data_IF_539533813175
#
_entry.id   IF_539533813175
#
_cell.length_a   1.000
_cell.length_b   1.000
_cell.length_c   1.000
_cell.angle_alpha   90.00
_cell.angle_beta   90.00
_cell.angle_gamma   90.00
#
_symmetry.space_group_name_H-M   'P 1'
#
loop_
_entity.id
_entity.type
_entity.pdbx_description
1 polymer ?
#
# COMPACT_ATOMS: atom_id res chain seq x y z
N UNK A 1 3.39 12.80 5.94
CA UNK A 1 3.95 11.16 6.66
C UNK A 1 5.64 11.09 6.39
N UNK A 2 6.10 10.53 7.48
CA UNK A 2 7.70 10.33 7.94
C UNK A 2 7.85 9.32 7.41
N UNK A 3 8.55 9.49 5.97
CA UNK A 3 9.68 7.59 6.00
C UNK A 3 10.57 8.35 6.60
N UNK A 4 10.93 6.72 7.27
CA UNK A 4 11.65 6.13 8.57
C UNK A 4 13.04 5.38 7.48
N UNK A 5 14.30 5.55 7.79
CA UNK A 5 15.22 4.43 7.49
C UNK A 5 14.77 2.98 7.82
N UNK A 6 14.25 2.96 9.18
CA UNK A 6 13.52 1.79 8.97
C UNK A 6 12.80 1.21 8.72
N UNK A 7 11.27 1.83 7.95
CA UNK A 7 9.93 2.00 7.55
C UNK A 7 10.84 1.56 6.72
N UNK A 8 11.86 2.13 5.53
CA UNK A 8 11.91 1.40 3.96
C UNK A 8 12.68 0.12 4.05
N UNK A 9 13.73 0.07 5.09
CA UNK A 9 13.87 -1.65 4.92
C UNK A 9 13.26 -2.51 5.31
N UNK A 10 12.26 -2.40 6.39
CA UNK A 10 11.50 -3.32 6.39
C UNK A 10 10.48 -3.71 5.72
N UNK A 11 10.07 -2.40 4.61
CA UNK A 11 9.72 -2.69 2.92
C UNK A 11 10.18 -3.63 2.24
N UNK A 12 11.64 -3.48 2.16
CA UNK A 12 12.49 -4.02 1.47
C UNK A 12 13.05 -5.69 1.58
N UNK A 13 12.35 -6.14 3.18
CA UNK A 13 12.02 -7.54 3.61
C UNK A 13 10.99 -7.93 3.22
N UNK A 14 9.84 -7.11 3.38
CA UNK A 14 8.61 -7.96 2.85
C UNK A 14 8.77 -8.48 1.11
N UNK A 15 9.69 -7.01 0.13
CA UNK A 15 9.94 -7.23 -1.19
C UNK A 15 10.92 -8.58 -1.27
N UNK A 16 11.44 -9.31 -0.20
CA UNK A 16 12.57 -10.27 -0.35
C UNK A 16 11.76 -11.41 0.16
N UNK A 17 10.45 -11.80 0.69
CA UNK A 17 9.31 -12.58 0.75
C UNK A 17 8.55 -12.58 -0.96
N UNK A 18 8.72 -11.75 -1.59
CA UNK A 18 7.52 -11.82 -2.51
C UNK A 18 7.77 -12.85 -3.46
N UNK A 19 8.66 -13.51 -3.73
CA UNK A 19 9.01 -14.58 -4.59
C UNK A 19 8.53 -15.86 -4.10
N UNK A 20 9.21 -16.25 -2.85
CA UNK A 20 8.88 -17.31 -2.29
C UNK A 20 6.84 -17.23 -2.04
N UNK A 21 6.37 -16.18 -1.39
CA UNK A 21 5.22 -15.57 -1.47
C UNK A 21 3.81 -16.12 -2.41
N UNK A 22 4.54 -15.29 -3.74
CA UNK A 22 4.29 -15.98 -5.21
C UNK A 22 4.23 -17.46 -4.95
N UNK A 23 4.98 -17.63 -4.90
CA UNK A 23 5.35 -19.46 -5.65
C UNK A 23 4.32 -20.26 -4.82
N UNK A 24 4.36 -19.87 -3.72
CA UNK A 24 2.89 -20.66 -2.58
C UNK A 24 1.69 -20.45 -3.26
N UNK A 25 1.24 -19.17 -3.93
CA UNK A 25 -0.11 -20.01 -4.66
C UNK A 25 -0.30 -21.44 -5.55
N UNK A 26 -0.83 -21.59 -5.69
CA UNK A 26 -1.84 -22.28 -6.66
C UNK A 26 -1.74 -22.09 -8.09
N UNK A 27 -1.92 -22.67 -9.01
CA UNK A 27 -1.85 -22.03 -10.40
C UNK A 27 -2.55 -21.30 -11.01
N UNK A 28 -3.98 -21.58 -10.47
CA UNK A 28 -5.00 -20.57 -10.90
C UNK A 28 -5.24 -19.06 -10.00
N UNK A 29 -4.45 -19.29 -9.05
CA UNK A 29 -4.16 -18.02 -7.72
C UNK A 29 -3.05 -17.08 -8.47
N UNK A 30 -1.98 -17.79 -8.65
CA UNK A 30 -0.49 -16.98 -9.81
C UNK A 30 -1.73 -16.57 -10.58
N UNK A 31 -2.36 -17.03 -11.72
CA UNK A 31 -2.71 -16.63 -13.41
C UNK A 31 -4.30 -15.28 -12.63
N UNK A 32 -4.69 -15.39 -11.97
CA UNK A 32 -5.40 -14.30 -11.30
C UNK A 32 -5.09 -13.35 -10.71
N UNK A 33 -3.99 -13.62 -10.28
CA UNK A 33 -3.13 -12.45 -9.82
C UNK A 33 -2.38 -11.76 -10.85
N UNK A 34 -1.61 -12.48 -11.38
CA UNK A 34 -1.31 -11.72 -12.78
C UNK A 34 -1.53 -11.02 -13.13
N UNK A 35 -3.24 -11.60 -13.94
CA UNK A 35 -3.96 -11.00 -14.26
C UNK A 35 -4.90 -9.50 -14.01
N UNK A 36 -4.92 -9.76 -12.88
CA UNK A 36 -5.51 -8.62 -12.27
C UNK A 36 -4.15 -7.21 -11.97
N UNK A 37 -2.95 -8.09 -11.72
CA UNK A 37 -2.17 -7.21 -12.15
C UNK A 37 -1.54 -5.96 -13.88
N UNK A 38 -2.30 -7.04 -14.92
CA UNK A 38 -1.69 -6.72 -15.93
C UNK A 38 -0.52 -6.74 -16.49
N UNK A 39 -0.09 -8.14 -15.77
CA UNK A 39 1.02 -9.15 -16.45
C UNK A 39 0.82 -10.16 -17.01
N UNK A 40 1.73 -10.86 -18.07
CA UNK A 40 1.06 -11.97 -18.55
C UNK A 40 2.12 -13.05 -17.65
N UNK A 41 3.22 -13.11 -16.92
CA UNK A 41 4.25 -13.31 -15.79
C UNK A 41 4.89 -12.86 -14.74
N UNK A 42 4.88 -13.75 -14.09
CA UNK A 42 5.82 -13.34 -12.92
C UNK A 42 7.69 -11.99 -13.77
N UNK A 43 7.32 -13.37 -14.17
CA UNK A 43 9.02 -12.40 -14.78
C UNK A 43 8.55 -11.27 -15.57
N UNK A 44 7.66 -10.96 -15.76
CA UNK A 44 7.59 -9.43 -16.48
C UNK A 44 6.99 -8.44 -15.44
N UNK A 45 6.22 -8.72 -14.48
CA UNK A 45 6.26 -8.12 -13.30
C UNK A 45 7.66 -7.97 -12.41
N UNK A 46 8.72 -8.67 -12.21
CA UNK A 46 9.10 -8.54 -11.75
C UNK A 46 10.49 -7.73 -12.73
N UNK A 47 10.49 -7.36 -14.01
CA UNK A 47 11.20 -7.05 -14.89
C UNK A 47 10.46 -5.35 -14.58
N UNK A 48 9.41 -5.03 -14.58
CA UNK A 48 8.95 -3.86 -13.95
C UNK A 48 9.07 -2.96 -12.90
N UNK A 49 8.68 -4.02 -11.60
CA UNK A 49 9.68 -3.57 -10.56
C UNK A 49 11.31 -3.46 -10.23
N UNK A 50 11.55 -4.00 -10.61
CA UNK A 50 13.24 -4.44 -10.63
C UNK A 50 13.53 -3.16 -11.62
N UNK A 51 12.96 -2.42 -12.41
CA UNK A 51 13.41 -1.20 -13.65
C UNK A 51 13.15 -0.11 -12.60
N UNK A 52 12.02 -0.24 -11.66
CA UNK A 52 11.91 1.09 -11.03
C UNK A 52 13.42 1.19 -10.13
N UNK A 53 13.72 -0.32 -9.44
CA UNK A 53 14.35 -0.10 -8.07
C UNK A 53 15.59 0.64 -8.69
N UNK A 54 16.12 -0.25 -10.66
CA UNK A 54 17.01 1.02 -10.94
C UNK A 54 17.43 1.80 -10.82
N UNK A 55 16.10 2.54 -11.56
CA UNK A 55 15.76 4.27 -11.35
C UNK A 55 15.65 4.29 -10.24
N UNK A 56 15.21 4.51 -9.20
CA UNK A 56 15.46 4.57 -7.72
C UNK A 56 17.02 4.83 -7.56
N UNK A 57 17.45 3.71 -7.33
CA UNK A 57 18.55 3.36 -7.01
C UNK A 57 19.84 5.29 -7.55
N UNK A 58 19.83 4.81 -8.86
CA UNK A 58 20.36 5.90 -9.56
C UNK A 58 20.37 7.51 -9.26
N UNK A 59 19.01 7.56 -9.41
CA UNK A 59 18.36 9.17 -8.40
C UNK A 59 18.69 9.35 -7.50
N UNK A 60 18.83 7.86 -6.29
CA UNK A 60 18.78 8.48 -4.90
C UNK A 60 20.70 8.89 -4.67
N UNK A 61 21.59 8.10 -5.67
CA UNK A 61 22.38 8.29 -5.32
C UNK A 61 22.78 9.25 -5.95
N UNK A 62 22.77 10.04 -7.05
CA UNK A 62 23.36 11.33 -7.83
C UNK A 62 22.44 12.23 -6.74
N UNK A 63 21.53 12.17 -6.02
CA UNK A 63 21.18 12.95 -4.99
C UNK A 63 21.50 13.58 -3.93
N UNK A 64 22.27 12.45 -3.51
CA UNK A 64 23.62 12.23 -2.44
C UNK A 64 24.72 12.71 -2.68
N UNK A 65 25.12 12.31 -3.94
CA UNK A 65 26.24 12.73 -4.54
C UNK A 65 26.51 14.20 -4.71
N UNK A 66 25.41 14.75 -4.84
CA UNK A 66 25.00 16.38 -5.87
C UNK A 66 25.40 16.33 -7.17
N UNK A 67 25.91 14.91 -7.71
CA UNK A 67 25.76 15.67 -9.52
C UNK A 67 24.21 15.66 -9.78
N UNK A 68 24.72 16.74 -10.84
CA UNK A 68 23.21 17.44 -10.97
C UNK A 68 22.41 16.29 -12.56
N UNK A 69 21.21 15.46 -12.10
CA UNK A 69 20.86 14.51 -12.78
C UNK A 69 19.27 15.39 -13.10
N UNK A 70 19.10 15.98 -13.70
CA UNK A 70 17.67 16.80 -14.31
C UNK A 70 16.72 16.02 -13.68
N UNK A 71 15.95 16.64 -13.52
CA UNK A 71 13.85 15.80 -13.36
C UNK A 71 13.78 15.39 -14.81
N UNK A 72 13.41 13.91 -14.63
CA UNK A 72 12.88 13.29 -15.72
C UNK A 72 11.01 13.39 -15.84
N UNK A 73 10.90 13.75 -16.71
CA UNK A 73 9.51 13.82 -16.79
C UNK A 73 9.31 11.99 -17.59
N UNK A 74 8.35 10.89 -16.91
CA UNK A 74 7.85 9.65 -17.26
C UNK A 74 7.09 9.87 -18.19
N UNK A 75 7.27 9.02 -19.16
CA UNK A 75 5.87 8.07 -19.86
C UNK A 75 5.97 6.90 -19.00
N UNK A 76 4.89 6.60 -17.70
CA UNK A 76 5.42 5.52 -17.15
C UNK A 76 4.81 4.45 -17.85
N UNK A 77 3.69 4.14 -18.90
CA UNK A 77 3.50 3.52 -20.14
C UNK A 77 4.70 2.95 -20.55
N UNK A 78 4.90 3.83 -21.36
CA UNK A 78 6.80 3.19 -22.06
C UNK A 78 7.64 2.85 -21.78
N UNK A 79 7.77 3.53 -19.89
CA UNK A 79 8.98 3.36 -19.24
C UNK A 79 8.88 1.41 -19.13
N UNK A 80 7.54 1.11 -18.53
CA UNK A 80 7.04 -0.10 -17.80
C UNK A 80 7.17 -1.01 -19.27
N UNK A 81 7.03 -0.62 -20.29
CA UNK A 81 6.56 -1.66 -21.25
C UNK A 81 8.12 -1.96 -21.83
N UNK A 82 8.62 -0.73 -21.82
CA UNK A 82 10.24 -0.56 -22.30
C UNK A 82 11.08 -2.01 -21.53
N UNK A 83 10.61 -1.27 -20.11
CA UNK A 83 11.32 -2.56 -19.03
C UNK A 83 11.39 -3.82 -18.96
N UNK A 84 9.90 -4.50 -19.45
CA UNK A 84 9.18 -6.02 -19.95
C UNK A 84 10.31 -6.22 -21.11
N UNK A 85 10.10 -5.38 -22.08
CA UNK A 85 10.92 -5.53 -23.73
C UNK A 85 12.28 -5.78 -23.33
N UNK A 86 12.78 -5.63 -21.98
CA UNK A 86 14.12 -5.57 -22.30
C UNK A 86 14.42 -6.65 -21.80
N UNK A 87 13.71 -7.02 -20.84
CA UNK A 87 13.93 -8.60 -20.01
C UNK A 87 13.47 -9.63 -20.47
N UNK A 88 12.38 -9.66 -21.67
CA UNK A 88 12.19 -10.69 -22.50
C UNK A 88 13.36 -12.09 -22.76
N UNK A 89 14.23 -11.45 -22.98
CA UNK A 89 15.15 -12.31 -23.72
C UNK A 89 15.90 -13.11 -22.62
N UNK A 90 15.71 -12.81 -21.26
CA UNK A 90 15.83 -13.08 -19.96
C UNK A 90 15.67 -14.42 -18.96
N UNK A 91 16.55 -15.38 -18.97
CA UNK A 91 16.30 -16.52 -18.20
C UNK A 91 15.67 -16.00 -16.84
N UNK A 92 14.24 -16.92 -16.39
CA UNK A 92 13.71 -16.66 -15.50
C UNK A 92 14.90 -16.24 -13.76
N UNK A 93 15.74 -17.26 -13.98
CA UNK A 93 16.70 -17.31 -12.97
C UNK A 93 17.75 -16.16 -12.64
N UNK A 94 18.03 -15.40 -14.02
CA UNK A 94 18.57 -14.12 -14.02
C UNK A 94 18.03 -12.82 -13.64
N UNK A 95 16.43 -13.02 -13.92
CA UNK A 95 15.43 -11.72 -13.83
C UNK A 95 15.37 -11.99 -11.70
N UNK A 96 15.13 -13.13 -11.49
CA UNK A 96 14.87 -13.47 -10.15
C UNK A 96 16.27 -12.84 -9.32
N UNK A 97 17.68 -13.07 -10.11
CA UNK A 97 18.93 -12.71 -8.95
C UNK A 97 18.92 -11.14 -9.44
N UNK A 98 18.68 -10.38 -10.53
CA UNK A 98 18.95 -9.20 -10.56
C UNK A 98 17.63 -8.65 -9.82
N UNK A 99 16.17 -9.37 -9.48
CA UNK A 99 15.14 -8.40 -8.51
C UNK A 99 15.72 -8.27 -7.28
N UNK A 100 16.57 -9.05 -6.82
CA UNK A 100 16.98 -9.42 -5.33
C UNK A 100 18.29 -8.52 -5.17
N UNK A 101 19.30 -8.59 -6.39
CA UNK A 101 20.44 -7.78 -6.61
C UNK A 101 19.91 -6.59 -5.97
N UNK A 102 18.95 -5.97 -7.05
CA UNK A 102 18.66 -4.44 -6.87
C UNK A 102 17.90 -3.92 -5.41
N UNK A 103 17.12 -5.16 -4.64
CA UNK A 103 16.63 -4.97 -3.42
C UNK A 103 17.68 -4.63 -2.40
N UNK A 104 18.83 -5.47 -2.44
CA UNK A 104 20.07 -5.48 -1.85
C UNK A 104 20.65 -4.32 -1.91
N UNK A 105 21.31 -3.81 -3.34
CA UNK A 105 21.38 -2.41 -3.04
C UNK A 105 21.11 -1.30 -2.89
N UNK A 106 19.58 -1.39 -2.87
CA UNK A 106 18.60 -0.68 -2.24
C UNK A 106 18.53 -0.08 -0.48
N UNK A 107 18.94 -1.35 -0.15
CA UNK A 107 18.81 -1.71 1.24
C UNK A 107 20.34 -1.08 1.53
N UNK A 108 21.10 -1.38 0.81
CA UNK A 108 22.58 -1.16 1.47
C UNK A 108 22.57 0.61 1.15
N UNK A 109 22.46 1.17 0.06
CA UNK A 109 22.01 2.30 0.15
C UNK A 109 21.39 3.16 1.24
N UNK A 110 20.07 2.76 2.09
CA UNK A 110 18.97 2.94 2.58
C UNK A 110 19.99 2.92 3.82
N UNK A 111 21.12 1.84 4.14
CA UNK A 111 22.01 1.74 5.47
C UNK A 111 23.34 2.86 5.75
N UNK A 112 23.82 3.30 4.36
CA UNK A 112 25.03 4.06 4.67
C UNK A 112 24.17 5.46 4.19
N UNK A 113 23.28 5.88 4.18
CA UNK A 113 22.81 6.76 3.91
C UNK A 113 21.43 7.28 4.84
N UNK A 114 21.45 7.08 5.64
CA UNK A 114 20.20 7.36 6.85
C UNK A 114 19.67 8.94 6.93
N UNK A 115 20.19 10.02 7.37
CA UNK A 115 20.42 11.49 6.71
C UNK A 115 19.77 11.98 6.04
N UNK A 116 19.93 11.13 4.76
CA UNK A 116 19.74 11.42 2.98
C UNK A 116 18.64 10.81 3.11
N UNK A 117 17.52 10.04 3.61
CA UNK A 117 16.82 9.47 4.04
C UNK A 117 15.56 9.78 4.78
N UNK A 118 16.41 10.76 6.08
CA UNK A 118 15.34 11.62 6.61
C UNK A 118 14.95 13.01 6.27
N UNK A 119 16.09 13.42 5.62
CA UNK A 119 16.12 14.83 5.43
C UNK A 119 16.09 15.34 3.89
N UNK A 120 16.56 14.11 2.85
CA UNK A 120 16.71 15.14 1.21
C UNK A 120 15.41 14.35 1.03
N UNK A 121 14.70 15.33 0.14
CA UNK A 121 13.10 15.69 -0.01
C UNK A 121 12.90 14.34 -1.53
N UNK A 122 14.18 14.51 -2.23
CA UNK A 122 14.11 13.46 -3.62
C UNK A 122 14.80 12.43 -3.49
N UNK A 123 15.44 11.96 -2.32
CA UNK A 123 15.66 11.02 -1.38
C UNK A 123 14.09 9.99 -1.53
N UNK A 124 13.91 10.72 -0.14
CA UNK A 124 12.24 10.77 0.25
C UNK A 124 11.41 10.04 -0.76
N UNK A 125 11.18 10.75 -1.67
CA UNK A 125 10.14 10.46 -2.24
C UNK A 125 10.19 9.63 -3.16
N UNK A 126 11.72 9.36 -4.03
CA UNK A 126 11.81 7.96 -4.53
C UNK A 126 11.33 6.83 -4.06
N UNK A 127 12.59 6.52 -2.86
CA UNK A 127 12.36 5.43 -1.63
C UNK A 127 10.37 5.02 -1.49
N UNK A 128 9.92 6.20 -0.93
CA UNK A 128 8.61 6.43 -1.01
C UNK A 128 7.56 5.55 -2.24
N UNK A 129 7.75 6.03 -3.08
CA UNK A 129 7.29 5.95 -4.53
C UNK A 129 7.57 4.03 -4.62
N UNK A 130 8.76 4.35 -4.87
CA UNK A 130 9.11 2.67 -5.35
C UNK A 130 9.20 1.42 -4.69
N UNK A 131 9.82 1.76 -3.12
CA UNK A 131 10.16 0.70 -2.23
C UNK A 131 8.43 0.48 -1.49
N UNK A 132 7.91 1.44 -0.96
CA UNK A 132 6.73 1.61 -0.18
C UNK A 132 5.22 1.39 -0.75
N UNK A 133 4.82 2.32 -1.57
CA UNK A 133 3.76 2.41 -2.31
C UNK A 133 3.70 1.04 -3.20
N UNK A 134 4.54 0.76 -4.19
CA UNK A 134 4.80 0.18 -5.07
C UNK A 134 4.48 -1.57 -4.67
N UNK A 135 5.30 -1.42 -2.99
CA UNK A 135 4.54 -2.63 -2.56
C UNK A 135 3.52 -2.92 -2.25
N UNK A 136 2.75 -2.01 -1.77
CA UNK A 136 1.60 -2.16 -1.38
C UNK A 136 0.48 -1.92 -3.03
N UNK A 137 0.80 -1.19 -3.98
CA UNK A 137 -0.22 -1.63 -4.97
C UNK A 137 0.31 -2.70 -5.54
N UNK A 138 1.59 -3.79 -5.72
CA UNK A 138 1.96 -5.24 -6.37
C UNK A 138 2.02 -6.41 -4.74
N UNK A 139 1.17 -5.92 -3.92
CA UNK A 139 0.98 -6.34 -2.69
C UNK A 139 0.18 -8.02 -3.06
N UNK A 140 1.07 -9.30 -2.62
CA UNK A 140 0.54 -10.54 -2.57
C UNK A 140 -0.03 -10.54 -0.92
N UNK A 141 -1.23 -10.46 -1.23
CA UNK A 141 -2.07 -10.30 0.41
C UNK A 141 -2.21 -9.16 1.16
N UNK A 142 -2.21 -9.37 2.11
CA UNK A 142 -2.17 -7.74 3.44
C UNK A 142 -1.29 -8.81 4.57
N UNK A 143 0.12 -8.55 4.46
CA UNK A 143 1.40 -9.05 5.18
C UNK A 143 0.72 -8.21 6.31
N UNK A 144 0.99 -9.14 7.65
CA UNK A 144 0.39 -8.42 9.35
C UNK A 144 1.53 -7.06 9.31
N UNK A 145 2.84 -7.18 8.67
CA UNK A 145 3.35 -5.77 8.88
C UNK A 145 2.81 -4.54 7.77
N UNK A 146 2.64 -4.71 6.70
CA UNK A 146 1.73 -3.90 5.78
C UNK A 146 0.39 -3.36 6.28
N UNK A 147 -0.16 -4.11 7.00
CA UNK A 147 -2.21 -3.55 7.71
C UNK A 147 -1.23 -2.90 8.41
N UNK A 148 -0.52 -3.48 9.86
CA UNK A 148 -0.16 -2.42 10.78
C UNK A 148 0.97 -1.19 10.45
N UNK A 149 1.80 -1.23 9.00
CA UNK A 149 2.69 -0.33 9.40
C UNK A 149 1.51 0.77 8.41
N UNK A 150 0.28 0.70 7.48
CA UNK A 150 -0.03 1.49 7.03
C UNK A 150 -0.95 2.19 8.09
N UNK A 151 -2.12 1.24 9.34
CA UNK A 151 -2.50 1.67 10.02
C UNK A 151 -2.02 2.51 11.22
N UNK A 152 -0.65 2.53 11.21
CA UNK A 152 0.10 3.08 12.73
C UNK A 152 0.55 4.48 12.09
N UNK A 153 1.30 4.46 10.72
CA UNK A 153 1.67 5.24 10.01
C UNK A 153 0.52 6.23 8.92
N UNK A 154 -0.14 5.67 8.09
CA UNK A 154 -0.59 6.40 6.92
C UNK A 154 -1.94 6.67 7.37
N UNK A 155 -2.62 5.80 8.14
CA UNK A 155 -4.16 6.50 8.10
C UNK A 155 -3.78 7.06 9.33
N UNK A 156 -2.82 7.09 10.28
CA UNK A 156 -2.41 7.61 11.63
C UNK A 156 -2.53 9.31 11.29
N UNK A 157 -2.05 9.82 10.37
CA UNK A 157 -1.35 11.15 9.55
C UNK A 157 -2.80 11.35 8.70
N UNK A 158 -3.74 10.73 8.40
CA UNK A 158 -4.68 10.82 7.39
C UNK A 158 -5.48 12.66 7.78
N UNK A 159 -6.21 12.27 8.83
CA UNK A 159 -7.06 13.42 9.06
C UNK A 159 -6.01 14.98 9.34
N UNK A 160 -4.88 14.60 10.15
CA UNK A 160 -4.57 16.17 10.33
C UNK A 160 -3.77 16.38 9.52
N UNK A 161 -3.18 15.60 8.19
CA UNK A 161 -3.08 15.96 6.83
C UNK A 161 -4.00 17.05 5.78
N UNK A 162 -5.06 16.25 5.91
CA UNK A 162 -6.30 16.57 5.35
C UNK A 162 -6.36 18.33 5.87
N UNK A 163 -6.13 18.60 7.09
CA UNK A 163 -6.97 19.56 7.93
C UNK A 163 -5.31 20.42 7.88
N UNK A 164 -4.46 20.21 7.22
CA UNK A 164 -3.13 20.88 6.76
C UNK A 164 -3.09 21.42 6.12
N UNK A 165 -4.15 20.63 4.73
CA UNK A 165 -4.15 21.52 3.35
C UNK A 165 -5.01 22.41 3.08
N UNK A 166 -4.49 23.93 2.29
CA UNK A 166 -5.06 25.10 2.39
C UNK A 166 -6.47 24.56 1.84
N UNK A 167 -7.42 25.66 1.93
CA UNK A 167 -9.08 25.69 1.90
C UNK A 167 -9.04 24.79 0.22
N UNK A 168 -8.26 25.61 -0.73
CA UNK A 168 -8.64 25.47 -2.03
C UNK A 168 -8.42 24.04 -2.29
N UNK A 169 -7.24 23.09 -2.06
CA UNK A 169 -6.52 22.13 -1.87
C UNK A 169 -7.25 21.36 -1.20
N UNK A 170 -8.19 21.08 0.13
CA UNK A 170 -9.05 20.57 0.35
C UNK A 170 -10.65 20.45 -0.46
N UNK A 171 -11.01 21.81 -0.81
CA UNK A 171 -12.09 21.54 -1.82
C UNK A 171 -11.85 20.85 -3.15
N UNK A 172 -10.59 21.11 -3.60
CA UNK A 172 -10.21 20.12 -4.89
C UNK A 172 -10.12 18.69 -4.84
N UNK A 173 -9.60 18.08 -3.54
CA UNK A 173 -9.66 17.17 -3.00
C UNK A 173 -10.89 15.88 -2.56
N UNK A 174 -11.85 17.02 -2.41
CA UNK A 174 -13.58 15.97 -1.52
C UNK A 174 -13.82 16.07 -2.87
N UNK A 175 -13.37 17.06 -4.13
CA UNK A 175 -14.37 16.94 -5.12
C UNK A 175 -13.83 15.63 -6.46
N UNK A 176 -12.19 15.67 -6.09
CA UNK A 176 -11.90 14.42 -6.70
C UNK A 176 -12.41 13.10 -6.03
N UNK A 177 -12.82 13.07 -5.36
CA UNK A 177 -13.06 11.93 -4.20
C UNK A 177 -14.80 12.09 -4.55
N UNK A 178 -15.76 12.96 -4.37
CA UNK A 178 -16.46 12.79 -5.11
C UNK A 178 -17.66 12.87 -3.57
N UNK A 179 -16.69 13.31 -2.47
CA UNK A 179 -17.90 13.43 -1.47
C UNK A 179 -18.22 14.83 -1.14
N UNK A 180 -18.99 15.26 -0.24
CA UNK A 180 -19.59 17.16 0.07
C UNK A 180 -18.12 17.49 1.31
N UNK A 181 -17.86 16.64 1.68
CA UNK A 181 -16.92 17.35 2.90
C UNK A 181 -16.61 16.13 3.70
N UNK A 182 -15.12 16.50 4.39
CA UNK A 182 -14.45 15.26 4.97
C UNK A 182 -15.30 14.37 5.91
N UNK A 183 -16.26 15.06 6.61
CA UNK A 183 -16.75 13.68 7.49
C UNK A 183 -17.24 12.53 6.73
N UNK A 184 -18.10 12.95 5.66
CA UNK A 184 -18.00 12.10 4.74
C UNK A 184 -17.30 10.55 4.43
N UNK A 185 -15.79 11.11 3.81
CA UNK A 185 -15.31 10.43 3.96
C UNK A 185 -14.80 9.38 5.17
N UNK A 186 -14.57 10.45 6.40
CA UNK A 186 -14.26 9.29 7.55
C UNK A 186 -15.60 8.67 7.65
N UNK A 187 -16.45 8.79 7.65
CA UNK A 187 -17.87 8.38 7.66
C UNK A 187 -17.88 6.62 6.86
N UNK A 188 -17.68 6.82 5.17
CA UNK A 188 -17.01 5.53 4.71
C UNK A 188 -15.92 4.85 4.82
N UNK A 189 -15.02 5.47 5.11
CA UNK A 189 -13.87 4.58 5.82
C UNK A 189 -14.34 3.48 7.24
N UNK A 190 -14.79 4.30 8.41
CA UNK A 190 -15.47 3.65 9.49
C UNK A 190 -16.08 2.93 9.11
N UNK A 191 -17.18 3.15 8.44
CA UNK A 191 -17.83 2.21 8.00
C UNK A 191 -17.68 0.47 7.70
N UNK A 192 -17.03 0.57 6.38
CA UNK A 192 -15.77 -0.52 6.13
C UNK A 192 -14.85 -1.26 6.75
N UNK A 193 -14.06 -0.28 7.83
CA UNK A 193 -13.28 -0.87 8.95
C UNK A 193 -14.32 -1.46 9.91
N UNK A 194 -15.71 -1.12 10.09
CA UNK A 194 -16.47 -2.10 11.19
C UNK A 194 -16.54 -3.16 10.51
N UNK A 195 -16.86 -3.08 9.43
CA UNK A 195 -18.01 -4.54 8.18
C UNK A 195 -16.48 -5.15 8.79
N UNK A 196 -15.62 -5.17 8.68
CA UNK A 196 -14.32 -5.75 8.16
C UNK A 196 -13.89 -6.66 9.68
N UNK A 197 -14.05 -5.77 10.56
CA UNK A 197 -13.61 -6.26 12.31
C UNK A 197 -15.02 -6.96 12.79
N UNK A 198 -16.14 -6.90 12.02
CA UNK A 198 -17.54 -7.98 12.16
C UNK A 198 -17.08 -9.43 11.24
N UNK A 199 -16.68 -9.20 10.16
CA UNK A 199 -16.55 -10.71 9.30
C UNK A 199 -15.00 -10.97 10.10
N UNK A 200 -14.05 -10.36 9.90
CA UNK A 200 -12.76 -10.96 10.56
C UNK A 200 -13.17 -11.81 12.18
N UNK A 201 -14.12 -11.03 12.95
CA UNK A 201 -14.61 -11.85 14.23
C UNK A 201 -15.37 -13.14 14.13
N UNK A 202 -16.56 -12.90 13.04
CA UNK A 202 -17.31 -14.04 12.95
C UNK A 202 -16.48 -15.34 12.47
N UNK A 203 -15.10 -14.83 11.69
CA UNK A 203 -14.34 -16.25 10.58
C UNK A 203 -13.66 -16.84 11.62
N UNK A 204 -13.41 -15.52 12.78
CA UNK A 204 -12.65 -16.13 14.23
C UNK A 204 -13.67 -17.20 14.80
N UNK A 205 -14.89 -17.24 15.31
CA UNK A 205 -15.61 -17.81 15.72
C UNK A 205 -16.26 -19.10 14.98
N UNK A 206 -16.21 -18.90 13.45
CA UNK A 206 -17.18 -20.00 12.85
C UNK A 206 -15.97 -19.99 11.24
N UNK A 207 -15.19 -21.09 11.34
CA UNK A 207 -13.86 -20.87 10.31
C UNK A 207 -14.97 -21.48 8.88
N UNK A 208 -16.54 -21.58 8.85
CA UNK A 208 -17.35 -21.82 7.33
C UNK A 208 -17.83 -20.54 7.47
N UNK A 209 -17.72 -19.17 8.37
CA UNK A 209 -18.72 -18.14 7.72
C UNK A 209 -18.63 -17.81 6.25
N UNK A 210 -19.27 -17.05 5.86
CA UNK A 210 -19.37 -16.45 4.82
C UNK A 210 -20.61 -15.10 4.98
N UNK A 211 -19.54 -13.74 4.12
CA UNK A 211 -19.78 -12.99 4.60
C UNK A 211 -20.81 -12.31 3.47
N UNK A 212 -22.11 -11.90 4.32
CA UNK A 212 -22.97 -11.45 3.31
C UNK A 212 -22.72 -10.67 2.01
N UNK A 213 -22.99 -10.62 0.76
CA UNK A 213 -22.72 -9.97 -0.54
C UNK A 213 -23.53 -8.33 0.12
N UNK A 214 -22.91 -7.75 -0.46
CA UNK A 214 -23.52 -5.94 0.03
C UNK A 214 -23.20 -5.44 -1.18
N UNK A 215 -24.72 -4.63 -1.35
CA UNK A 215 -24.89 -3.28 -2.65
C UNK A 215 -23.57 -2.08 -1.99
N UNK A 216 -22.59 -1.92 -2.14
CA UNK A 216 -21.94 -1.42 -1.69
C UNK A 216 -21.78 0.30 -2.12
N UNK A 217 -22.44 0.24 -3.09
CA UNK A 217 -23.42 2.22 -3.10
C UNK A 217 -24.32 2.30 -2.03
N UNK A 218 -25.04 0.91 -1.65
CA UNK A 218 -26.39 1.58 -0.78
C UNK A 218 -25.59 1.48 0.77
N UNK A 219 -24.68 0.39 1.34
CA UNK A 219 -24.15 0.54 2.04
C UNK A 219 -23.04 1.93 2.48
N UNK A 220 -22.58 2.51 1.21
CA UNK A 220 -21.57 3.76 1.57
C UNK A 220 -22.70 4.91 1.63
N UNK A 221 -23.99 4.66 1.05
CA UNK A 221 -25.04 5.49 1.77
C UNK A 221 -25.18 5.17 3.05
N UNK A 222 -25.23 4.32 3.74
CA UNK A 222 -25.46 3.96 5.07
C UNK A 222 -24.97 4.46 5.83
N UNK A 223 -23.75 4.16 5.82
CA UNK A 223 -22.45 4.52 6.57
C UNK A 223 -22.23 6.09 6.79
N UNK A 224 -22.09 6.78 5.63
CA UNK A 224 -22.66 8.06 5.61
C UNK A 224 -23.51 8.63 6.38
N UNK A 225 -24.98 8.22 6.31
CA UNK A 225 -26.77 8.19 6.83
C UNK A 225 -26.64 7.86 8.47
N UNK A 226 -25.38 7.07 8.54
CA UNK A 226 -25.02 6.48 10.39
C UNK A 226 -23.95 7.87 11.01
N UNK A 227 -22.81 7.85 10.32
CA UNK A 227 -21.63 8.93 10.73
C UNK A 227 -21.99 9.82 10.29
N UNK A 228 -22.31 10.89 9.02
CA UNK A 228 -22.71 11.57 9.03
C UNK A 228 -23.32 12.41 9.78
N UNK A 229 -24.02 12.25 10.12
CA UNK A 229 -24.45 12.90 12.09
C UNK A 229 -23.84 13.55 13.03
N UNK A 230 -22.40 12.56 12.81
CA UNK A 230 -21.70 12.87 13.69
C UNK A 230 -20.97 14.35 13.60
N UNK A 231 -20.60 15.27 14.78
CA UNK A 231 -20.39 16.45 14.59
C UNK A 231 -18.47 16.14 13.99
N UNK A 232 -17.55 17.40 13.92
CA UNK A 232 -16.58 17.00 13.28
C UNK A 232 -15.78 16.42 14.46
N UNK A 233 -15.49 16.36 15.60
CA UNK A 233 -14.78 16.27 16.75
C UNK A 233 -15.19 14.88 17.25
N UNK A 234 -16.44 14.33 17.02
CA UNK A 234 -16.60 13.12 17.25
C UNK A 234 -16.91 12.17 15.90
N UNK A 235 -16.70 12.39 15.12
CA UNK A 235 -15.98 11.61 14.10
C UNK A 235 -14.91 11.28 13.89
N UNK A 236 -13.72 12.18 13.98
CA UNK A 236 -12.61 12.37 14.27
C UNK A 236 -12.19 10.97 15.51
N UNK A 237 -12.89 11.32 16.22
CA UNK A 237 -12.62 10.31 17.44
C UNK A 237 -12.99 8.87 17.46
N UNK A 238 -14.02 8.99 16.64
CA UNK A 238 -14.62 7.73 16.38
C UNK A 238 -13.67 7.40 15.01
N UNK A 239 -13.09 7.60 14.18
CA UNK A 239 -12.33 7.17 13.50
C UNK A 239 -11.08 6.44 14.35
N UNK A 240 -10.22 7.38 14.53
CA UNK A 240 -9.07 7.06 15.43
C UNK A 240 -9.56 5.75 16.46
N UNK A 241 -10.11 5.83 17.02
CA UNK A 241 -10.91 4.56 18.03
C UNK A 241 -11.13 3.72 17.05
N UNK A 242 -11.71 3.42 16.08
CA UNK A 242 -11.84 2.40 14.98
C UNK A 242 -10.35 1.93 14.50
N UNK A 243 -9.37 2.94 14.19
CA UNK A 243 -8.18 2.63 14.25
C UNK A 243 -7.69 1.50 15.00
N UNK A 244 -7.75 2.41 16.17
CA UNK A 244 -7.08 1.33 17.12
C UNK A 244 -7.15 0.36 17.09
N UNK A 245 -8.44 -0.05 17.14
CA UNK A 245 -9.47 -1.73 17.50
C UNK A 245 -8.91 -2.00 16.20
N UNK A 246 -8.74 -1.95 14.88
CA UNK A 246 -8.07 -2.20 14.01
C UNK A 246 -6.66 -3.15 14.14
N UNK A 247 -5.75 -1.82 14.47
CA UNK A 247 -4.77 -2.52 15.13
C UNK A 247 -5.10 -2.86 16.32
N UNK A 248 -5.03 -3.49 17.19
CA UNK A 248 -5.74 -3.80 18.19
C UNK A 248 -5.94 -5.63 17.55
N UNK A 249 -6.96 -5.77 16.94
CA UNK A 249 -7.40 -6.99 16.31
C UNK A 249 -6.71 -7.77 15.35
N UNK A 250 -5.51 -6.75 14.54
CA UNK A 250 -4.77 -6.93 13.56
C UNK A 250 -2.88 -7.49 14.54
N UNK A 251 -3.20 -7.30 15.45
CA UNK A 251 -2.15 -7.51 16.98
C UNK A 251 -2.02 -8.97 17.03
N UNK A 252 -3.49 -9.33 17.76
CA UNK A 252 -4.02 -10.26 18.09
C UNK A 252 -4.43 -11.45 17.82
N UNK A 253 -5.18 -10.90 16.46
CA UNK A 253 -5.66 -12.10 15.74
C UNK A 253 -4.42 -13.24 15.16
N UNK A 254 -4.84 -14.24 15.38
CA UNK A 254 -4.11 -15.93 15.46
C UNK A 254 -3.45 -16.15 13.94
N UNK A 255 -2.71 -16.26 13.80
CA UNK A 255 -1.89 -17.16 12.55
C UNK A 255 -2.88 -17.31 11.67
N UNK A 256 -3.25 -18.39 11.87
CA UNK A 256 -4.13 -19.27 11.05
C UNK A 256 -5.17 -18.42 10.74
N UNK A 257 -6.14 -17.61 11.35
CA UNK A 257 -7.19 -17.10 11.77
C UNK A 257 -6.33 -15.97 10.17
N UNK A 258 -5.59 -15.03 10.48
CA UNK A 258 -4.94 -14.16 9.98
C UNK A 258 -4.24 -14.65 8.28
N UNK A 259 -4.10 -15.37 8.08
CA UNK A 259 -3.99 -16.14 6.98
C UNK A 259 -4.73 -16.54 6.09
N UNK A 260 -5.83 -16.33 6.37
CA UNK A 260 -6.73 -17.36 5.58
C UNK A 260 -6.89 -16.02 4.71
N UNK A 261 -7.64 -16.59 3.41
CA UNK A 261 -7.46 -15.96 2.26
C UNK A 261 -8.47 -14.95 1.98
N UNK A 262 -10.06 -14.92 2.72
CA UNK A 262 -11.04 -14.17 2.79
C UNK A 262 -10.33 -12.99 3.99
N UNK A 263 -10.14 -12.83 4.94
CA UNK A 263 -9.32 -12.40 6.10
C UNK A 263 -8.41 -11.25 5.09
N UNK A 264 -7.03 -11.78 4.66
CA UNK A 264 -6.14 -11.09 3.36
C UNK A 264 -6.59 -10.00 2.74
N UNK A 265 -8.06 -10.93 1.98
CA UNK A 265 -8.43 -10.21 0.85
C UNK A 265 -8.96 -9.04 1.60
N UNK A 266 -9.97 -9.08 2.54
CA UNK A 266 -10.60 -7.69 3.08
C UNK A 266 -9.34 -7.10 3.60
N UNK A 267 -8.07 -7.42 4.63
CA UNK A 267 -7.18 -6.57 4.80
C UNK A 267 -6.71 -5.48 3.45
N UNK A 268 -6.34 -6.00 2.58
CA UNK A 268 -5.88 -5.92 1.40
C UNK A 268 -6.71 -4.39 0.81
N UNK A 269 -8.02 -4.57 0.91
CA UNK A 269 -8.71 -4.42 0.28
C UNK A 269 -9.23 -3.02 0.93
N UNK A 270 -9.43 -2.58 2.40
CA UNK A 270 -10.16 -2.22 3.17
C UNK A 270 -9.35 -1.11 3.99
N UNK A 271 -7.93 -1.85 4.52
CA UNK A 271 -6.79 -1.29 4.84
C UNK A 271 -6.01 -0.50 4.08
N UNK A 272 -5.19 -1.40 3.07
CA UNK A 272 -4.15 -1.19 2.43
C UNK A 272 -4.31 -0.08 0.71
N UNK A 273 -5.49 -0.43 0.32
CA UNK A 273 -5.23 -0.52 -0.89
C UNK A 273 -6.60 1.41 -1.17
N UNK A 274 -7.72 1.16 0.16
CA UNK A 274 -8.31 2.29 0.10
C UNK A 274 -7.66 3.35 0.87
N UNK A 275 -6.87 3.04 1.25
CA UNK A 275 -6.11 4.11 1.56
C UNK A 275 -5.40 4.83 0.79
N UNK A 276 -4.42 4.43 -0.55
CA UNK A 276 -4.18 4.69 -1.59
C UNK A 276 -4.89 5.28 -2.40
N UNK A 277 -6.47 4.90 -2.42
CA UNK A 277 -8.01 5.37 -3.10
C UNK A 277 -7.99 6.75 -2.52
N UNK A 278 -7.81 6.60 -1.26
CA UNK A 278 -8.34 8.25 -0.76
C UNK A 278 -6.79 8.87 -0.37
N UNK A 279 -5.57 8.37 -0.51
CA UNK A 279 -4.67 9.55 -0.25
C UNK A 279 -4.40 10.75 -0.86
N UNK A 280 -4.00 11.49 0.06
CA UNK A 280 -4.31 12.95 -0.31
C UNK A 280 -3.71 13.75 -1.37
#
# INVERSE_FOLDING_TARGET
MLITQKRVLDYLEEWRAYIPRFQGFSADEQAGFLKAQGFASLHDLLAHITAWFEETLEIVEAAVEKTDRPSKKYDFDVFNAQAVARAASWPDPEMFSRFEKYRLKLADFTKAHPDAVAENKRVRNWLRGVVIHHAAEHSIGATRFMTLDILQNDWAEYAAGFQALAPEQQAGFLKRQGFANFREILAHIIGWWENGMDAINAISKDPAYQHPDKDTDAYNAEAIAIFGKLDEADILKKFESTRQSLIELSINLPDAIFDRKDVQEWLKADVIEHYYEHAL
#
